data_IF_515411731881
#
_entry.id   IF_515411731881
#
_cell.length_a   1.000
_cell.length_b   1.000
_cell.length_c   1.000
_cell.angle_alpha   90.00
_cell.angle_beta   90.00
_cell.angle_gamma   90.00
#
_symmetry.space_group_name_H-M   'P 1'
#
loop_
_entity.id
_entity.type
_entity.pdbx_description
1 polymer ?
#
# COMPACT_ATOMS: atom_id res chain seq x y z
N UNK A 1 -5.83 10.35 15.43
CA UNK A 1 -5.40 8.87 14.24
C UNK A 1 -5.82 9.63 13.36
N UNK A 2 -5.02 9.01 11.95
CA UNK A 2 -5.30 8.83 10.91
C UNK A 2 -5.74 7.20 10.05
N UNK A 3 -6.88 7.04 9.62
CA UNK A 3 -7.11 5.77 8.99
C UNK A 3 -6.74 6.12 7.56
N UNK A 4 -5.65 4.56 7.29
CA UNK A 4 -5.33 4.93 5.91
C UNK A 4 -6.10 3.52 5.08
N UNK A 5 -7.05 3.74 3.70
CA UNK A 5 -7.77 2.99 2.82
C UNK A 5 -7.19 2.54 1.94
N UNK A 6 -7.21 1.55 1.48
CA UNK A 6 -6.82 1.54 -0.09
C UNK A 6 -7.92 0.50 -0.67
N UNK A 7 -8.20 1.48 -1.99
CA UNK A 7 -9.39 0.22 -2.48
C UNK A 7 -8.84 -0.41 -3.48
N UNK A 8 -9.39 -1.60 -3.17
CA UNK A 8 -8.48 -2.54 -3.79
C UNK A 8 -10.10 -3.36 -4.56
N UNK A 9 -10.61 -2.63 -5.20
CA UNK A 9 -12.35 -3.91 -5.07
C UNK A 9 -13.03 -3.22 -6.83
N UNK A 10 -11.51 -2.32 -7.40
CA UNK A 10 -12.10 -2.10 -9.22
C UNK A 10 -12.10 -3.23 -9.76
N UNK A 11 -13.06 -3.69 -10.66
CA UNK A 11 -13.29 -5.06 -11.63
C UNK A 11 -11.75 -4.97 -12.38
N UNK A 12 -11.44 -4.14 -12.71
CA UNK A 12 -10.12 -4.48 -13.74
C UNK A 12 -10.26 -4.86 -15.15
N UNK A 13 -11.27 -3.88 -15.81
CA UNK A 13 -11.73 -4.58 -16.96
C UNK A 13 -10.55 -3.86 -17.79
N UNK A 14 -9.79 -2.91 -18.13
CA UNK A 14 -8.99 -2.14 -18.90
C UNK A 14 -7.50 -3.17 -18.46
N UNK A 15 -6.93 -3.68 -17.81
CA UNK A 15 -6.05 -4.40 -17.27
C UNK A 15 -6.39 -5.66 -17.84
N UNK A 16 -7.42 -6.39 -17.89
CA UNK A 16 -7.79 -7.60 -18.37
C UNK A 16 -7.53 -8.66 -17.00
N UNK A 17 -7.53 -8.05 -15.64
CA UNK A 17 -7.55 -8.76 -14.27
C UNK A 17 -8.54 -7.96 -13.14
N UNK A 18 -9.42 -8.58 -12.61
CA UNK A 18 -9.81 -7.93 -11.43
C UNK A 18 -9.15 -7.94 -10.49
N UNK A 19 -7.92 -8.61 -9.90
CA UNK A 19 -6.93 -8.78 -8.89
C UNK A 19 -5.14 -7.91 -9.48
N UNK A 20 -6.10 -6.69 -10.56
CA UNK A 20 -3.99 -6.11 -11.08
C UNK A 20 -3.74 -4.94 -9.90
N UNK A 21 -4.33 -5.18 -8.51
CA UNK A 21 -3.43 -4.46 -7.19
C UNK A 21 -2.32 -5.44 -6.85
N UNK A 22 -2.31 -6.89 -7.10
CA UNK A 22 -1.36 -8.14 -7.30
C UNK A 22 -0.38 -8.10 -8.10
N UNK A 23 -0.52 -7.32 -9.10
CA UNK A 23 0.42 -7.31 -10.36
C UNK A 23 1.58 -6.49 -9.70
N UNK A 24 3.06 -6.97 -9.96
CA UNK A 24 3.97 -6.47 -9.34
C UNK A 24 4.84 -5.40 -10.12
N UNK A 25 5.65 -4.13 -9.41
CA UNK A 25 6.38 -3.31 -9.89
C UNK A 25 7.90 -3.82 -9.80
N UNK A 26 8.91 -4.04 -10.54
CA UNK A 26 10.13 -3.78 -9.89
C UNK A 26 10.03 -5.11 -8.90
N UNK A 27 8.82 -6.36 -9.18
CA UNK A 27 9.15 -7.21 -8.21
C UNK A 27 8.14 -7.04 -6.81
N UNK A 28 7.12 -5.93 -6.30
CA UNK A 28 6.84 -5.41 -5.83
C UNK A 28 5.23 -5.45 -5.93
N UNK A 29 4.11 -6.08 -5.77
CA UNK A 29 3.00 -5.88 -6.22
C UNK A 29 2.34 -4.09 -5.80
N UNK A 30 1.70 -3.80 -6.55
CA UNK A 30 0.95 -2.40 -6.82
C UNK A 30 0.33 -2.37 -4.74
N UNK A 31 -0.75 -3.05 -4.65
CA UNK A 31 -1.24 -3.05 -3.26
C UNK A 31 0.22 -2.73 -2.31
N UNK A 32 1.50 -3.58 -2.03
CA UNK A 32 2.09 -3.13 -1.27
C UNK A 32 3.32 -2.03 -1.45
N UNK A 33 3.37 -1.94 -2.84
CA UNK A 33 3.95 -0.30 -2.95
C UNK A 33 3.24 0.96 -2.34
N UNK A 34 1.76 0.51 -2.33
CA UNK A 34 0.92 1.98 -2.22
C UNK A 34 0.49 1.87 -0.36
N UNK A 35 0.46 0.69 -0.07
CA UNK A 35 0.31 0.39 1.47
C UNK A 35 1.84 0.89 1.92
N UNK A 36 3.03 0.60 1.50
CA UNK A 36 4.31 0.95 2.59
C UNK A 36 3.85 2.63 2.23
N UNK A 37 3.75 3.33 1.40
CA UNK A 37 3.76 4.69 1.45
C UNK A 37 2.62 5.54 2.06
N UNK A 38 1.49 4.78 1.98
CA UNK A 38 0.33 5.69 3.09
C UNK A 38 0.84 4.98 4.61
N UNK A 39 1.25 3.89 4.91
CA UNK A 39 1.86 3.41 6.33
C UNK A 39 3.15 4.96 7.02
N UNK A 40 3.36 5.28 6.10
CA UNK A 40 4.60 6.50 6.37
C UNK A 40 3.39 7.39 7.04
N UNK A 41 2.05 7.45 6.92
CA UNK A 41 1.43 8.85 7.16
C UNK A 41 0.61 8.51 8.56
N UNK A 42 -0.10 7.06 8.17
CA UNK A 42 -1.34 6.53 9.02
C UNK A 42 -1.02 6.09 9.85
N UNK A 43 -1.99 6.33 11.26
CA UNK A 43 -1.97 5.04 12.58
C UNK A 43 -2.24 3.58 12.19
N UNK A 44 -3.39 3.46 11.19
CA UNK A 44 -3.94 2.47 11.00
C UNK A 44 -3.96 1.98 9.46
N UNK A 45 -3.94 0.90 8.84
CA UNK A 45 -4.18 0.69 7.70
C UNK A 45 -5.13 -0.26 7.40
N UNK A 46 -5.97 -0.54 6.27
CA UNK A 46 -6.99 -1.01 6.11
C UNK A 46 -7.02 -1.36 4.66
N UNK A 47 -7.34 -2.86 4.06
CA UNK A 47 -8.08 -2.67 2.57
C UNK A 47 -8.79 -2.92 2.30
N UNK A 48 -10.06 -2.03 1.78
CA UNK A 48 -11.28 -2.07 1.37
C UNK A 48 -11.40 -3.19 -0.38
N UNK A 49 -11.64 -4.17 -0.41
CA UNK A 49 -12.35 -4.86 -1.30
C UNK A 49 -13.42 -5.61 -1.53
N UNK A 50 -13.77 -6.32 -2.72
CA UNK A 50 -15.07 -7.24 -2.57
C UNK A 50 -15.00 -8.44 -2.39
N UNK A 51 -16.09 -9.13 -1.62
CA UNK A 51 -16.06 -10.61 -1.71
C UNK A 51 -15.24 -11.49 -2.98
N UNK A 52 -15.36 -10.79 -4.02
CA UNK A 52 -14.71 -11.24 -5.55
C UNK A 52 -13.23 -11.63 -5.30
N UNK A 53 -12.54 -10.26 -5.05
CA UNK A 53 -11.16 -9.73 -4.52
C UNK A 53 -10.51 -11.15 -3.58
N UNK A 54 -10.47 -12.51 -3.64
CA UNK A 54 -10.22 -13.08 -2.62
C UNK A 54 -8.61 -13.12 -2.09
N UNK A 55 -7.78 -13.04 -3.21
CA UNK A 55 -6.56 -13.12 -3.55
C UNK A 55 -5.71 -11.78 -2.48
N UNK A 56 -6.19 -10.42 -3.18
CA UNK A 56 -6.18 -9.54 -2.49
C UNK A 56 -6.47 -9.34 -0.93
N UNK A 57 -8.01 -9.55 -0.36
CA UNK A 57 -8.08 -9.95 0.62
C UNK A 57 -7.17 -10.94 1.55
N UNK A 58 -6.59 -12.00 0.80
CA UNK A 58 -5.88 -12.88 1.76
C UNK A 58 -4.51 -12.29 1.87
N UNK A 59 -4.25 -11.92 0.50
CA UNK A 59 -2.72 -10.89 0.50
C UNK A 59 -2.33 -10.17 1.87
N UNK A 60 -3.50 -9.01 1.82
CA UNK A 60 -3.53 -8.01 3.33
C UNK A 60 -3.57 -8.60 4.46
N UNK A 61 -4.24 -9.80 4.76
CA UNK A 61 -4.74 -10.29 5.72
C UNK A 61 -3.18 -11.11 6.26
N UNK A 62 -2.52 -11.98 5.86
CA UNK A 62 -1.43 -12.04 5.67
C UNK A 62 -0.66 -11.12 6.81
N UNK A 63 -0.62 -10.00 6.35
CA UNK A 63 0.29 -9.04 6.57
C UNK A 63 0.17 -8.36 7.50
N UNK A 64 -1.22 -8.61 8.19
CA UNK A 64 -1.85 -7.56 9.19
C UNK A 64 -2.53 -6.84 8.78
N UNK A 65 -3.01 -6.62 7.63
CA UNK A 65 -3.94 -5.60 6.87
C UNK A 65 -4.85 -6.02 6.81
N UNK A 66 -6.00 -5.32 8.48
CA UNK A 66 -7.47 -5.61 8.29
C UNK A 66 -8.30 -5.10 6.82
N UNK A 67 -9.05 -6.01 6.30
CA UNK A 67 -9.70 -6.14 5.67
C UNK A 67 -11.40 -5.37 5.25
N UNK A 68 -11.79 -4.35 5.09
CA UNK A 68 -13.09 -4.15 4.58
C UNK A 68 -13.79 -4.45 3.17
N UNK A 69 -14.88 -5.07 3.73
CA UNK A 69 -15.68 -5.69 2.52
C UNK A 69 -16.65 -4.85 2.11
N UNK A 70 -16.53 -4.16 0.67
CA UNK A 70 -17.55 -3.36 0.31
C UNK A 70 -18.62 -3.60 -1.02
N UNK A 71 -19.45 -3.29 -1.30
CA UNK A 71 -20.58 -4.35 -2.22
C UNK A 71 -19.40 -4.29 -3.28
N UNK A 72 -18.80 -3.47 -4.03
CA UNK A 72 -17.84 -3.43 -5.22
C UNK A 72 -18.76 -3.13 -6.27
N UNK A 73 -19.98 -2.26 -6.27
CA UNK A 73 -20.95 -1.89 -7.08
C UNK A 73 -20.38 -0.41 -7.63
N UNK A 74 -19.54 0.34 -7.22
CA UNK A 74 -19.24 1.40 -8.01
C UNK A 74 -18.12 2.36 -6.71
N UNK A 75 -17.35 3.32 -7.42
CA UNK A 75 -16.13 4.07 -6.22
C UNK A 75 -17.05 4.97 -5.38
N UNK A 76 -18.23 5.78 -5.87
CA UNK A 76 -18.82 6.54 -5.22
C UNK A 76 -19.45 5.69 -3.99
N UNK A 77 -20.63 5.02 -4.04
CA UNK A 77 -21.13 3.52 -3.10
C UNK A 77 -20.22 3.39 -2.23
N UNK A 78 -19.09 2.17 -2.81
CA UNK A 78 -17.83 2.07 -1.80
C UNK A 78 -17.09 3.40 -1.42
N UNK A 79 -16.76 4.46 -1.75
CA UNK A 79 -16.06 5.59 -1.29
C UNK A 79 -17.33 6.47 0.08
N UNK A 80 -18.61 6.18 0.32
CA UNK A 80 -19.40 7.17 1.05
C UNK A 80 -19.53 5.77 2.18
N UNK A 81 -19.34 4.47 2.19
CA UNK A 81 -19.26 3.84 3.04
C UNK A 81 -18.15 4.41 4.16
N UNK A 82 -16.69 4.36 3.47
CA UNK A 82 -15.58 4.79 3.89
C UNK A 82 -15.66 6.12 4.89
N UNK A 83 -16.32 6.97 4.80
CA UNK A 83 -16.32 7.75 4.96
C UNK A 83 -16.45 8.03 6.63
N UNK A 84 -17.65 7.01 7.35
CA UNK A 84 -17.86 6.50 8.61
C UNK A 84 -15.88 6.05 9.36
N UNK A 85 -14.87 6.10 8.42
CA UNK A 85 -13.35 5.99 8.91
C UNK A 85 -13.21 6.93 9.37
N UNK A 86 -13.73 8.33 9.36
CA UNK A 86 -12.84 9.76 9.35
C UNK A 86 -12.40 9.89 10.21
N UNK A 87 -11.07 10.65 10.58
CA UNK A 87 -9.88 11.34 9.99
C UNK A 87 -9.59 9.98 8.80
N UNK A 88 -9.38 9.68 7.54
CA UNK A 88 -9.12 8.85 6.70
C UNK A 88 -8.19 9.60 5.76
N UNK A 89 -7.51 8.52 4.81
CA UNK A 89 -7.10 9.01 3.13
C UNK A 89 -7.82 7.53 2.79
N UNK A 90 -7.71 7.94 1.88
CA UNK A 90 -8.62 6.85 0.70
C UNK A 90 -7.68 6.69 -0.31
N UNK A 91 -7.08 5.60 -0.99
CA UNK A 91 -6.33 5.96 -2.35
C UNK A 91 -6.70 4.70 -2.88
N UNK A 92 -6.36 4.56 -4.62
CA UNK A 92 -6.43 3.82 -5.18
C UNK A 92 -5.73 2.23 -5.06
N UNK A 93 -5.34 1.66 -5.15
CA UNK A 93 -4.37 0.12 -5.13
C UNK A 93 -3.12 0.66 -5.98
N UNK A 94 -3.72 1.23 -7.45
CA UNK A 94 -3.25 1.20 -8.42
C UNK A 94 -2.04 2.64 -9.13
N UNK A 95 -1.76 2.71 -7.68
CA UNK A 95 -0.86 4.47 -8.25
C UNK A 95 0.64 3.90 -7.60
N UNK A 96 0.89 3.39 -8.59
CA UNK A 96 2.93 2.47 -8.71
C UNK A 96 3.53 3.54 -8.11
N UNK A 97 3.25 5.06 -7.83
CA UNK A 97 4.64 6.33 -7.15
C UNK A 97 3.78 6.62 -6.42
N UNK A 98 3.14 6.73 -5.95
CA UNK A 98 2.84 7.21 -4.51
C UNK A 98 3.91 6.97 -3.49
N UNK A 99 4.15 8.51 -3.11
CA UNK A 99 4.95 8.75 -1.94
C UNK A 99 4.05 9.04 -0.67
N UNK A 100 4.47 9.47 0.38
CA UNK A 100 4.57 9.97 1.45
C UNK A 100 3.98 11.44 1.68
N UNK A 101 4.83 12.09 0.82
CA UNK A 101 4.40 12.68 0.30
C UNK A 101 3.51 13.74 -0.28
N UNK A 102 2.72 12.91 -1.14
CA UNK A 102 1.96 13.29 -1.49
C UNK A 102 0.56 13.35 -0.59
N UNK A 103 0.78 11.82 -0.02
CA UNK A 103 -0.61 11.44 1.19
C UNK A 103 -0.32 12.86 2.23
N UNK A 104 0.65 13.34 2.89
CA UNK A 104 1.30 14.52 3.56
C UNK A 104 0.69 15.87 3.04
N UNK A 105 0.45 15.85 1.86
CA UNK A 105 -0.07 17.03 0.79
C UNK A 105 -1.62 17.27 1.26
N UNK A 106 -2.21 16.11 1.22
CA UNK A 106 -3.56 16.39 1.37
C UNK A 106 -4.15 16.02 2.85
N UNK A 107 -3.42 15.78 3.94
CA UNK A 107 -3.86 15.99 5.11
C UNK A 107 -3.73 17.05 5.40
N UNK A 108 -3.05 17.90 5.14
CA UNK A 108 -3.39 19.65 5.52
C UNK A 108 -4.63 20.03 5.39
N UNK A 109 -5.62 19.49 4.78
CA UNK A 109 -7.08 20.18 4.32
C UNK A 109 -7.96 20.08 5.57
N UNK A 110 -8.63 21.00 6.22
CA UNK A 110 -9.71 21.02 7.02
C UNK A 110 -10.75 20.76 6.42
N UNK A 111 -11.00 19.99 4.83
CA UNK A 111 -12.45 19.81 4.54
C UNK A 111 -11.97 18.75 3.84
N UNK A 112 -13.02 17.81 3.44
CA UNK A 112 -12.82 16.77 2.13
C UNK A 112 -11.85 16.98 1.32
N UNK A 113 -10.87 16.60 0.67
CA UNK A 113 -9.69 17.00 -0.10
C UNK A 113 -9.72 15.98 -0.98
N UNK A 114 -9.66 15.85 -2.61
CA UNK A 114 -9.36 14.98 -3.69
C UNK A 114 -7.91 15.75 -4.29
N UNK A 115 -7.23 14.30 -4.35
CA UNK A 115 -5.55 14.58 -5.24
C UNK A 115 -6.23 14.66 -7.01
N UNK A 116 -5.31 16.03 -7.29
CA UNK A 116 -5.51 16.04 -8.87
C UNK A 116 -3.64 16.33 -9.06
N UNK A 117 -3.72 15.55 -10.33
CA UNK A 117 -2.22 15.24 -10.74
C UNK A 117 -2.24 15.78 -12.28
N UNK A 118 -1.50 17.13 -12.68
CA UNK A 118 -1.92 17.51 -13.86
C UNK A 118 -3.09 18.00 -14.26
N UNK A 119 -4.12 18.50 -13.43
CA UNK A 119 -5.57 18.78 -13.28
C UNK A 119 -6.54 17.66 -13.50
N UNK A 120 -6.04 16.41 -13.18
CA UNK A 120 -6.49 15.18 -13.24
C UNK A 120 -7.09 14.23 -12.13
N UNK A 121 -7.94 13.63 -11.81
CA UNK A 121 -8.24 13.41 -10.80
C UNK A 121 -7.48 11.62 -10.59
N UNK A 122 -6.29 11.66 -9.29
CA UNK A 122 -5.79 10.19 -9.13
C UNK A 122 -6.14 9.11 -8.22
N UNK A 123 -7.45 9.31 -7.80
CA UNK A 123 -7.75 8.20 -7.09
C UNK A 123 -7.31 8.31 -5.36
N UNK A 124 -6.54 9.39 -4.85
CA UNK A 124 -6.45 9.40 -3.64
C UNK A 124 -7.39 10.91 -3.57
N UNK A 125 -7.56 10.66 -1.68
CA UNK A 125 -8.19 12.09 -1.13
C UNK A 125 -7.85 11.86 0.44
N UNK A 126 -8.45 12.25 1.40
CA UNK A 126 -8.63 13.08 2.55
C UNK A 126 -10.26 13.34 3.36
N UNK A 127 -9.86 12.69 4.15
CA UNK A 127 -11.65 13.14 4.41
C UNK A 127 -11.24 12.96 6.14
N UNK A 128 -11.05 14.58 6.55
CA UNK A 128 -11.12 14.92 7.95
C UNK A 128 -12.12 14.71 8.84
N UNK A 129 -13.50 14.47 8.26
CA UNK A 129 -14.32 14.40 8.92
C UNK A 129 -15.17 13.40 7.79
N UNK A 130 -16.44 12.96 8.47
CA UNK A 130 -17.42 11.84 7.69
C UNK A 130 -18.48 13.32 6.63
N UNK A 131 -18.37 14.32 6.60
CA UNK A 131 -18.72 15.59 5.51
C UNK A 131 -18.07 15.74 4.48
N UNK A 132 -19.58 15.06 3.37
CA UNK A 132 -18.54 15.10 2.17
C UNK A 132 -19.00 16.75 0.90
N UNK A 133 -19.83 17.08 2.52
CA UNK A 133 -20.80 18.73 1.39
C UNK A 133 -19.59 19.68 0.53
N UNK A 134 -18.44 20.04 1.30
CA UNK A 134 -17.17 20.70 1.17
C UNK A 134 -16.20 20.57 0.98
N UNK A 135 -15.67 20.56 -0.28
CA UNK A 135 -14.36 19.74 -0.62
C UNK A 135 -13.42 20.94 -1.86
N UNK A 136 -12.52 20.06 -1.59
CA UNK A 136 -11.38 20.76 -2.35
C UNK A 136 -10.65 20.01 -3.13
N UNK A 137 -10.09 20.62 -4.21
CA UNK A 137 -8.69 20.17 -5.18
C UNK A 137 -7.35 20.33 -4.41
N UNK A 138 -6.81 18.91 -4.51
CA UNK A 138 -5.41 19.73 -4.00
C UNK A 138 -4.07 19.01 -4.86
N UNK A 139 -3.89 20.37 -5.94
CA UNK A 139 -2.41 19.49 -6.89
C UNK A 139 -1.27 18.79 -6.33
N UNK A 140 -0.89 17.39 -6.18
CA UNK A 140 -0.35 16.97 -5.40
C UNK A 140 0.82 16.49 -6.43
N UNK A 141 1.18 16.63 -7.38
CA UNK A 141 2.57 16.58 -8.38
C UNK A 141 2.07 15.55 -9.27
N UNK A 142 2.77 14.85 -9.91
CA UNK A 142 3.00 14.07 -10.96
C UNK A 142 2.54 12.09 -10.38
N UNK A 143 1.60 12.08 -10.42
CA UNK A 143 1.45 10.42 -10.29
C UNK A 143 0.17 9.61 -11.30
N UNK A 144 0.81 8.36 -11.70
CA UNK A 144 0.47 8.01 -12.37
C UNK A 144 0.18 6.31 -12.06
N UNK A 145 -1.75 5.85 -12.40
CA UNK A 145 -2.36 4.87 -12.02
C UNK A 145 -1.95 4.01 -13.38
N UNK A 146 -1.79 2.84 -12.68
CA UNK A 146 -2.00 1.52 -13.68
C UNK A 146 -2.86 0.69 -14.29
N UNK A 147 -3.63 1.63 -15.13
CA UNK A 147 -4.67 0.82 -15.77
C UNK A 147 -4.86 -0.22 -16.61
N UNK A 148 -3.63 -0.22 -17.55
CA UNK A 148 -3.78 -0.72 -18.37
C UNK A 148 -2.35 -1.89 -18.27
N UNK A 149 -2.01 -2.74 -19.24
CA UNK A 149 -0.69 -3.41 -19.67
C UNK A 149 0.69 -2.57 -19.56
N UNK A 150 -0.09 -1.59 -20.38
CA UNK A 150 1.41 -0.54 -20.86
C UNK A 150 1.78 0.16 -20.04
N UNK A 151 0.79 0.75 -19.06
CA UNK A 151 1.33 1.03 -17.88
C UNK A 151 2.11 0.36 -16.73
N UNK A 152 1.98 -0.78 -16.82
CA UNK A 152 2.43 -1.70 -16.04
C UNK A 152 3.89 -1.63 -16.78
N UNK A 153 4.12 -1.71 -17.64
CA UNK A 153 5.27 -1.73 -18.55
C UNK A 153 5.82 -0.79 -18.19
N UNK A 154 5.49 0.42 -18.46
CA UNK A 154 6.24 1.96 -17.74
C UNK A 154 6.30 1.80 -16.80
N UNK A 155 5.59 1.75 -15.51
CA UNK A 155 5.93 1.77 -14.24
C UNK A 155 7.10 0.91 -13.80
N UNK A 156 7.27 -0.56 -14.47
CA UNK A 156 8.70 -1.61 -14.12
C UNK A 156 9.80 -0.87 -15.09
N UNK A 157 9.73 -0.02 -16.07
CA UNK A 157 11.07 0.46 -16.54
C UNK A 157 11.63 1.40 -15.55
N UNK A 158 10.48 2.57 -14.86
CA UNK A 158 10.85 3.49 -14.26
C UNK A 158 10.64 3.03 -13.19
N UNK A 159 10.86 2.22 -12.40
CA UNK A 159 10.87 1.45 -10.68
C UNK A 159 10.61 2.18 -10.01
N UNK A 160 9.61 3.00 -9.65
CA UNK A 160 9.44 3.98 -8.71
C UNK A 160 10.06 3.61 -7.35
N UNK A 161 10.30 4.60 -6.60
CA UNK A 161 10.91 4.46 -5.09
C UNK A 161 9.69 3.35 -4.48
N UNK A 162 9.96 2.12 -3.44
CA UNK A 162 9.10 1.78 -2.51
C UNK A 162 9.41 1.68 -1.14
N UNK A 163 8.44 1.64 -0.68
CA UNK A 163 8.39 2.51 1.12
C UNK A 163 7.78 1.07 1.53
N UNK A 164 8.89 0.56 2.70
CA UNK A 164 8.71 -0.63 3.79
C UNK A 164 7.30 -0.20 4.35
N UNK A 165 6.76 -1.51 4.75
CA UNK A 165 5.60 -1.40 6.20
C UNK A 165 6.56 -2.35 7.06
N UNK A 166 5.98 -1.99 8.33
CA UNK A 166 6.63 -3.40 9.59
C UNK A 166 5.68 -3.51 9.65
N UNK A 167 6.36 -4.70 10.19
CA UNK A 167 6.04 -5.88 10.46
C UNK A 167 6.50 -6.58 12.16
N UNK A 168 6.34 -7.28 12.74
CA UNK A 168 6.68 -8.43 13.68
C UNK A 168 7.63 -9.45 13.14
N UNK A 169 8.65 -9.00 13.43
CA UNK A 169 9.45 -10.12 12.71
C UNK A 169 9.60 -11.07 13.50
N UNK A 170 8.47 -11.99 14.14
CA UNK A 170 8.70 -13.22 14.46
C UNK A 170 7.68 -13.70 13.41
N UNK A 171 6.62 -12.89 12.79
CA UNK A 171 5.99 -13.36 11.35
C UNK A 171 6.94 -13.88 9.91
N UNK A 172 8.36 -13.55 10.20
CA UNK A 172 9.14 -13.65 8.92
C UNK A 172 9.57 -15.15 9.33
N UNK A 173 10.02 -15.61 8.08
CA UNK A 173 10.57 -17.05 7.73
C UNK A 173 12.24 -16.82 7.50
N UNK A 174 12.89 -16.98 8.58
CA UNK A 174 14.81 -17.22 7.87
C UNK A 174 14.38 -18.42 7.05
N UNK A 175 15.45 -18.75 5.82
CA UNK A 175 16.11 -19.76 5.48
C UNK A 175 17.14 -20.03 5.48
N UNK A 176 18.16 -19.57 6.06
CA UNK A 176 19.51 -19.09 6.51
C UNK A 176 19.63 -19.37 8.20
N UNK A 177 20.83 -19.77 8.41
CA UNK A 177 21.49 -19.64 9.72
C UNK A 177 21.99 -18.46 9.61
N UNK A 178 21.98 -17.73 10.80
CA UNK A 178 22.72 -16.26 11.02
C UNK A 178 24.07 -16.65 11.86
N UNK A 179 25.00 -17.00 12.25
CA UNK A 179 26.04 -17.16 13.38
C UNK A 179 26.56 -15.91 13.82
N UNK A 180 26.77 -14.59 12.64
CA UNK A 180 26.88 -13.58 13.17
C UNK A 180 26.36 -12.51 13.23
N UNK A 181 26.84 -12.43 15.27
CA UNK A 181 26.09 -10.83 15.57
C UNK A 181 26.39 -9.51 14.77
N UNK A 182 25.53 -8.90 14.37
CA UNK A 182 25.25 -7.53 14.00
C UNK A 182 24.91 -6.64 14.54
N UNK A 183 24.99 -5.61 14.79
CA UNK A 183 24.20 -3.96 15.18
C UNK A 183 24.35 -3.61 14.14
N UNK A 184 22.90 -2.57 14.19
CA UNK A 184 22.69 -1.72 12.91
C UNK A 184 22.32 -0.46 13.64
N UNK A 185 23.00 1.35 13.20
CA UNK A 185 22.15 2.42 13.68
C UNK A 185 21.19 2.57 12.75
N UNK A 186 21.84 2.10 11.28
CA UNK A 186 20.28 2.70 10.85
C UNK A 186 19.87 0.83 10.18
N UNK A 187 18.07 0.89 10.16
CA UNK A 187 18.21 -0.74 9.70
C UNK A 187 16.87 -0.51 7.88
N UNK A 188 18.09 -1.08 7.28
CA UNK A 188 17.56 -0.97 5.97
C UNK A 188 16.32 -2.07 5.66
N UNK A 189 15.51 -1.84 5.08
CA UNK A 189 14.61 -2.36 4.80
C UNK A 189 14.52 -4.64 4.28
N UNK A 190 14.19 -5.08 5.12
CA UNK A 190 14.21 -6.90 4.61
C UNK A 190 13.40 -6.94 3.49
N UNK A 191 13.78 -7.48 2.34
CA UNK A 191 13.09 -8.16 1.40
C UNK A 191 12.72 -9.51 2.01
N UNK A 192 11.58 -9.47 1.78
CA UNK A 192 10.22 -10.60 1.72
C UNK A 192 9.15 -11.57 0.79
N UNK A 193 9.58 -12.60 0.48
CA UNK A 193 8.48 -12.92 -0.52
C UNK A 193 6.81 -12.81 0.50
N UNK A 194 6.20 -12.21 -0.61
CA UNK A 194 4.50 -11.87 0.38
C UNK A 194 3.72 -12.81 0.72
N UNK A 195 3.97 -14.07 -0.40
CA UNK A 195 3.09 -15.20 -0.27
C UNK A 195 3.18 -16.22 1.05
N UNK A 196 5.00 -15.90 1.46
CA UNK A 196 5.35 -17.10 1.89
C UNK A 196 5.67 -16.84 3.12
N UNK A 197 6.09 -15.63 3.16
CA UNK A 197 6.38 -15.14 4.64
C UNK A 197 8.18 -15.24 4.28
N UNK A 198 9.07 -16.05 3.43
CA UNK A 198 10.20 -16.54 3.50
C UNK A 198 11.41 -15.20 3.23
N UNK A 199 12.15 -14.83 4.29
CA UNK A 199 12.92 -13.53 3.80
C UNK A 199 13.99 -14.17 2.27
N UNK A 200 13.84 -13.10 1.79
CA UNK A 200 14.89 -13.38 0.39
C UNK A 200 16.34 -12.38 0.63
N UNK A 201 15.82 -11.76 1.45
CA UNK A 201 17.25 -10.79 1.89
C UNK A 201 17.37 -10.58 3.33
N UNK A 202 18.34 -9.62 3.89
CA UNK A 202 18.43 -9.58 5.37
C UNK A 202 18.14 -10.21 6.48
N UNK A 203 18.51 -11.44 6.20
CA UNK A 203 18.79 -12.71 7.89
C UNK A 203 19.15 -12.12 9.24
N UNK A 204 20.60 -10.75 8.72
CA UNK A 204 21.59 -10.72 9.64
C UNK A 204 20.53 -9.47 10.59
N UNK A 205 19.92 -8.85 9.27
CA UNK A 205 18.83 -7.88 10.14
C UNK A 205 17.58 -8.28 10.80
N UNK A 206 16.94 -9.41 10.33
CA UNK A 206 16.21 -10.05 11.25
C UNK A 206 16.43 -10.32 12.42
N UNK A 207 17.80 -10.67 12.63
CA UNK A 207 18.36 -11.53 13.84
C UNK A 207 18.74 -10.12 14.87
N UNK A 208 19.16 -9.40 14.19
CA UNK A 208 19.19 -8.04 15.15
C UNK A 208 17.88 -7.66 15.67
N UNK A 209 16.56 -6.96 14.79
CA UNK A 209 15.62 -6.72 15.39
C UNK A 209 14.67 -7.98 15.95
N UNK A 210 14.83 -9.37 15.91
CA UNK A 210 14.14 -10.31 16.94
C UNK A 210 14.67 -9.58 18.50
N UNK A 211 16.19 -9.78 18.29
CA UNK A 211 16.91 -9.42 19.69
C UNK A 211 16.26 -8.36 20.07
N UNK A 212 16.20 -7.56 20.01
CA UNK A 212 15.89 -5.60 19.73
C UNK A 212 14.59 -5.55 20.12
N UNK A 213 14.12 -6.14 19.89
CA UNK A 213 12.68 -6.59 20.26
C UNK A 213 11.68 -5.62 19.32
N UNK A 214 12.31 -5.07 18.46
CA UNK A 214 11.95 -3.97 17.40
C UNK A 214 10.90 -4.52 16.16
N UNK A 215 10.27 -3.61 15.65
CA UNK A 215 9.48 -3.96 14.27
C UNK A 215 10.39 -3.96 12.93
N UNK A 216 10.22 -4.98 12.27
CA UNK A 216 11.17 -5.02 10.71
C UNK A 216 10.71 -4.34 9.86
N UNK A 217 11.33 -3.55 9.51
CA UNK A 217 10.97 -3.11 8.33
C UNK A 217 11.55 -4.06 7.12
N UNK A 218 10.06 -3.86 5.87
CA UNK A 218 10.25 -5.00 4.90
C UNK A 218 9.95 -4.19 3.90
N UNK A 219 9.58 -4.61 2.31
CA UNK A 219 9.58 -4.57 1.31
C UNK A 219 9.18 -6.38 0.88
N UNK A 220 8.18 -6.30 0.35
CA UNK A 220 7.18 -7.11 -0.12
C UNK A 220 7.15 -7.82 -1.49
N UNK A 221 7.77 -8.70 -1.94
CA UNK A 221 8.02 -8.90 -3.12
C UNK A 221 7.52 -10.36 -3.55
N UNK A 222 6.80 -9.90 -4.85
CA UNK A 222 6.68 -11.45 -5.19
C UNK A 222 8.08 -12.13 -5.91
N UNK A 223 8.21 -13.59 -5.50
CA UNK A 223 9.35 -14.55 -5.78
C UNK A 223 9.23 -14.91 -6.99
N UNK A 224 8.02 -15.40 -7.35
CA UNK A 224 7.75 -16.12 -8.89
C UNK A 224 8.49 -14.69 -10.01
N UNK A 225 8.27 -13.79 -9.94
CA UNK A 225 8.88 -12.64 -10.83
C UNK A 225 10.23 -12.27 -10.62
N UNK A 226 11.15 -11.96 -9.66
CA UNK A 226 12.33 -11.47 -8.97
C UNK A 226 13.37 -12.48 -9.49
#
# INVERSE_FOLDING_TARGET
MITGIILAGGKGERFGDPEKCLAPVCGIPLLFRVAGAVAQVVDKLYVATSPRHKRVAEAAARWGIDVIYTPGIGYEQDFAQLAAYAPAVVTACDIADLTPSHVLKLTAAEVFATATSGGEYVGLSYLPTPDLSRWVEVEVGPLRDVDTRGDLEEAERLCPVAYPLYVDPAALKPHEEVLEERSYAVVHPIAVDYKTAVVLDGHHRLRFLLRAGLPAPVLLFDYDVV
#
